data_IF_280118479225
#
_entry.id   IF_280118479225
#
_cell.length_a   1.000
_cell.length_b   1.000
_cell.length_c   1.000
_cell.angle_alpha   90.00
_cell.angle_beta   90.00
_cell.angle_gamma   90.00
#
_symmetry.space_group_name_H-M   'P 1'
#
loop_
_entity.id
_entity.type
_entity.pdbx_description
1 polymer ?
#
# COMPACT_ATOMS: atom_id res chain seq x y z
N UNK A 1 -6.89 -66.48 -0.71
CA UNK A 1 -6.50 -65.29 -1.15
C UNK A 1 -6.42 -64.89 0.55
N UNK A 2 -5.20 -64.98 1.00
CA UNK A 2 -4.65 -64.32 2.31
C UNK A 2 -4.63 -62.91 2.69
N UNK A 3 -5.59 -62.25 3.37
CA UNK A 3 -5.32 -61.07 3.68
C UNK A 3 -4.87 -61.11 5.12
N UNK A 4 -3.63 -61.38 5.24
CA UNK A 4 -2.87 -61.15 6.93
C UNK A 4 -2.19 -59.30 5.94
N UNK A 5 -2.45 -58.90 7.03
CA UNK A 5 -1.44 -57.57 7.41
C UNK A 5 -1.83 -56.53 6.46
N UNK A 6 -2.24 -55.25 7.52
CA UNK A 6 -1.53 -54.15 7.37
C UNK A 6 -2.51 -53.20 7.60
N UNK A 7 -3.78 -52.98 8.63
CA UNK A 7 -4.08 -51.90 9.17
C UNK A 7 -2.99 -51.21 10.14
N UNK A 8 -1.78 -50.83 9.79
CA UNK A 8 -1.17 -49.71 10.70
C UNK A 8 -1.47 -48.68 10.23
N UNK A 9 -2.31 -47.84 10.87
CA UNK A 9 -3.18 -46.48 10.65
C UNK A 9 -3.05 -45.59 12.07
N UNK A 10 -2.20 -45.15 12.13
CA UNK A 10 -2.08 -44.30 13.50
C UNK A 10 -2.45 -42.94 12.55
N UNK A 11 -3.69 -42.36 13.22
CA UNK A 11 -4.31 -41.08 12.88
C UNK A 11 -2.97 -40.13 13.24
N UNK A 12 -2.28 -39.79 12.62
CA UNK A 12 -1.76 -38.57 12.58
C UNK A 12 -2.61 -37.36 12.11
N UNK A 13 -2.67 -36.70 13.59
CA UNK A 13 -3.89 -35.82 13.34
C UNK A 13 -2.86 -34.68 12.49
N UNK A 14 -3.47 -34.22 11.24
CA UNK A 14 -2.96 -33.30 10.44
C UNK A 14 -3.22 -31.72 11.36
N UNK A 15 -2.90 -31.43 12.31
CA UNK A 15 -3.00 -30.14 12.67
C UNK A 15 -3.27 -29.53 11.48
N UNK A 16 -3.70 -28.93 10.65
CA UNK A 16 -3.85 -27.90 9.77
C UNK A 16 -3.71 -26.70 10.67
N UNK A 17 -3.00 -26.05 10.38
CA UNK A 17 -2.96 -25.19 11.33
C UNK A 17 -2.58 -23.72 9.96
N UNK A 18 -4.22 -23.69 10.29
CA UNK A 18 -4.66 -22.07 9.34
C UNK A 18 -3.37 -21.15 10.36
N UNK A 19 -2.52 -21.27 9.23
CA UNK A 19 -1.21 -19.72 9.86
C UNK A 19 -2.47 -18.73 9.12
N UNK A 20 -2.41 -17.73 9.95
CA UNK A 20 -2.91 -16.66 10.43
C UNK A 20 -2.51 -16.00 9.41
N UNK A 21 -3.01 -15.73 7.59
CA UNK A 21 -2.87 -15.16 6.40
C UNK A 21 -2.13 -14.08 7.49
N UNK A 22 -1.17 -13.09 7.24
CA UNK A 22 -0.69 -11.78 7.45
C UNK A 22 -1.83 -10.83 7.03
N UNK A 23 -2.51 -10.65 7.58
CA UNK A 23 -4.01 -9.54 6.78
C UNK A 23 -2.98 -7.98 7.01
N UNK A 24 -1.76 -8.50 6.43
CA UNK A 24 -1.31 -7.28 5.43
C UNK A 24 -2.31 -6.25 5.18
N UNK A 25 -2.59 -5.41 6.18
CA UNK A 25 -4.32 -4.71 6.18
C UNK A 25 -4.77 -3.36 5.33
N UNK A 26 -5.26 -4.12 3.83
CA UNK A 26 -5.57 -3.94 2.72
C UNK A 26 -6.34 -2.44 3.19
N UNK A 27 -5.43 -1.07 3.24
CA UNK A 27 -5.97 0.31 3.06
C UNK A 27 -6.17 1.11 2.53
N UNK A 28 -7.37 1.81 2.63
CA UNK A 28 -7.48 3.01 1.22
C UNK A 28 -6.07 3.24 0.96
N UNK A 29 -5.37 3.35 1.09
CA UNK A 29 -4.46 4.20 0.83
C UNK A 29 -3.00 3.72 0.04
N UNK A 30 -3.28 2.61 0.78
CA UNK A 30 -2.42 1.41 -0.15
C UNK A 30 -3.09 0.70 -1.90
N UNK A 31 -4.37 0.65 -1.49
CA UNK A 31 -4.98 0.43 -2.92
C UNK A 31 -5.40 1.90 -4.23
N UNK A 32 -5.34 3.14 -3.19
CA UNK A 32 -4.71 4.23 -4.30
C UNK A 32 -3.47 4.22 -4.23
N UNK A 33 -2.41 3.90 -4.02
CA UNK A 33 -0.77 3.78 -3.93
C UNK A 33 -0.58 2.86 -5.38
N UNK A 34 -1.33 1.25 -5.49
CA UNK A 34 -1.37 0.77 -6.58
C UNK A 34 -2.08 0.88 -7.25
N UNK A 35 -2.92 1.86 -7.87
CA UNK A 35 -3.45 2.67 -8.53
C UNK A 35 -2.60 3.54 -9.04
N UNK A 36 -2.21 4.41 -8.32
CA UNK A 36 -1.12 5.39 -8.79
C UNK A 36 0.32 4.69 -9.52
N UNK A 37 0.66 3.84 -9.17
CA UNK A 37 1.52 2.69 -9.93
C UNK A 37 0.97 2.63 -10.82
N UNK A 38 0.33 2.34 -11.37
CA UNK A 38 -0.62 1.90 -12.84
C UNK A 38 -0.50 2.77 -13.79
N UNK A 39 -1.15 4.14 -13.31
CA UNK A 39 -1.10 5.31 -14.02
C UNK A 39 0.29 5.63 -14.26
N UNK A 40 1.60 5.74 -12.89
CA UNK A 40 2.54 6.20 -13.63
C UNK A 40 3.04 4.87 -14.70
N UNK A 41 3.05 3.95 -14.50
CA UNK A 41 3.73 3.18 -15.60
C UNK A 41 3.28 2.97 -16.70
N UNK A 42 1.82 3.11 -16.79
CA UNK A 42 0.71 3.29 -17.85
C UNK A 42 1.48 5.44 -18.95
N UNK A 43 2.14 6.15 -18.21
CA UNK A 43 1.96 7.96 -18.41
C UNK A 43 3.47 7.20 -18.97
N UNK A 44 4.56 6.31 -18.27
CA UNK A 44 5.38 6.66 -18.96
C UNK A 44 5.97 5.78 -20.18
N UNK A 45 4.77 4.89 -20.33
CA UNK A 45 4.78 4.34 -21.61
C UNK A 45 4.04 5.27 -23.22
N UNK A 46 3.36 6.56 -22.70
CA UNK A 46 2.50 7.08 -23.62
C UNK A 46 2.99 8.02 -24.28
N UNK A 47 2.13 8.52 -25.22
CA UNK A 47 2.90 9.94 -25.65
C UNK A 47 1.64 10.84 -26.16
N UNK A 48 2.14 12.31 -26.17
CA UNK A 48 0.70 12.77 -26.67
C UNK A 48 -0.32 13.38 -26.12
N UNK A 49 -1.07 13.24 -26.10
CA UNK A 49 -2.38 13.53 -25.97
C UNK A 49 -3.04 12.04 -24.56
N UNK A 50 -2.50 11.20 -24.33
CA UNK A 50 -2.72 9.91 -23.82
C UNK A 50 -2.01 10.12 -22.49
N UNK A 51 -0.55 10.92 -22.41
CA UNK A 51 0.46 11.14 -21.53
C UNK A 51 -0.10 11.87 -20.78
N UNK A 52 -0.65 13.38 -21.45
CA UNK A 52 -1.33 14.01 -20.79
C UNK A 52 -2.51 13.60 -19.90
N UNK A 53 -3.41 12.98 -20.65
CA UNK A 53 -4.78 12.14 -19.81
C UNK A 53 -4.20 11.49 -18.52
N UNK A 54 -3.51 10.80 -19.00
CA UNK A 54 -2.87 9.55 -17.44
C UNK A 54 -2.57 10.45 -16.51
N UNK A 55 -1.38 11.44 -16.90
CA UNK A 55 -0.71 12.71 -15.99
C UNK A 55 -2.04 13.10 -15.14
N UNK A 56 -2.69 13.37 -15.28
CA UNK A 56 -3.86 14.76 -14.72
C UNK A 56 -5.06 12.98 -14.24
N UNK A 57 -4.86 12.04 -14.82
CA UNK A 57 -5.60 10.69 -13.62
C UNK A 57 -4.74 10.58 -12.77
N UNK A 58 -3.46 10.16 -12.85
CA UNK A 58 -2.12 10.37 -11.24
C UNK A 58 -2.75 11.77 -10.51
N UNK A 59 -2.53 12.47 -11.37
CA UNK A 59 -2.50 13.93 -10.23
C UNK A 59 -4.00 13.74 -9.46
N UNK A 60 -4.78 13.71 -10.06
CA UNK A 60 -6.54 13.30 -8.97
C UNK A 60 -6.43 12.01 -8.26
N UNK A 61 -5.57 10.72 -8.67
CA UNK A 61 -5.07 10.19 -7.97
C UNK A 61 -4.60 10.80 -6.61
N UNK A 62 -3.30 11.09 -6.79
CA UNK A 62 -2.23 11.68 -5.76
C UNK A 62 -3.14 12.30 -4.71
N UNK A 63 -3.77 13.38 -5.33
CA UNK A 63 -4.53 14.21 -4.71
C UNK A 63 -6.13 13.51 -3.77
N UNK A 64 -6.52 12.25 -4.13
CA UNK A 64 -7.20 11.34 -3.25
C UNK A 64 -6.43 10.86 -2.50
N UNK A 65 -4.89 10.39 -2.68
CA UNK A 65 -4.83 9.64 -1.75
C UNK A 65 -3.82 10.74 -0.47
N UNK A 66 -3.72 11.75 -0.45
CA UNK A 66 -3.04 12.48 0.09
C UNK A 66 -4.30 12.69 0.89
N UNK A 67 -5.65 13.30 0.63
CA UNK A 67 -7.00 13.16 1.20
C UNK A 67 -7.38 12.26 2.37
N UNK A 68 -7.03 10.94 1.90
CA UNK A 68 -7.11 9.73 2.37
C UNK A 68 -6.79 9.39 4.13
N UNK A 69 -7.19 9.51 5.01
CA UNK A 69 -6.60 9.36 6.57
C UNK A 69 -5.40 7.78 6.32
N UNK A 70 -4.45 8.50 6.62
CA UNK A 70 -3.38 7.63 7.06
C UNK A 70 -3.82 6.57 8.74
N UNK A 71 -3.68 5.16 8.06
CA UNK A 71 -4.47 4.12 9.04
C UNK A 71 -2.70 3.71 10.06
N UNK A 72 -1.42 4.24 9.48
CA UNK A 72 -0.39 3.41 9.84
C UNK A 72 1.08 4.35 9.29
N UNK A 73 1.78 4.10 9.56
CA UNK A 73 3.20 5.24 9.03
C UNK A 73 3.72 4.30 8.03
N UNK A 74 3.23 3.27 7.51
CA UNK A 74 3.48 2.93 5.76
C UNK A 74 2.42 3.27 4.95
N UNK A 75 1.13 4.12 5.10
CA UNK A 75 0.52 4.61 4.45
C UNK A 75 0.74 5.93 4.31
N UNK A 76 1.68 6.73 5.33
CA UNK A 76 2.23 7.90 5.11
C UNK A 76 3.28 7.90 4.40
N UNK A 77 4.31 6.59 4.25
CA UNK A 77 5.27 6.77 3.58
C UNK A 77 4.61 6.53 2.11
N UNK A 78 3.80 5.71 1.60
CA UNK A 78 2.94 5.80 0.57
C UNK A 78 2.76 6.70 -0.06
N UNK A 79 2.15 7.76 0.83
CA UNK A 79 1.48 8.97 0.39
C UNK A 79 2.62 9.68 0.46
N UNK A 80 3.95 10.25 0.76
CA UNK A 80 5.43 10.40 0.52
C UNK A 80 5.77 10.44 -1.02
N UNK A 81 6.01 8.82 -1.14
CA UNK A 81 6.60 8.15 -1.83
C UNK A 81 5.60 8.71 -3.48
N UNK A 82 4.46 8.47 -3.59
CA UNK A 82 3.73 8.68 -4.45
C UNK A 82 3.71 10.35 -5.22
N UNK A 83 3.89 11.81 -4.20
CA UNK A 83 4.03 12.86 -4.26
C UNK A 83 5.16 13.42 -5.00
N UNK A 84 6.40 12.52 -4.82
CA UNK A 84 7.50 12.75 -4.81
C UNK A 84 7.81 12.07 -5.96
N UNK A 85 7.37 11.17 -6.53
CA UNK A 85 7.62 10.09 -7.66
C UNK A 85 9.01 9.38 -7.27
N UNK A 86 8.69 9.11 -5.78
CA UNK A 86 10.12 8.72 -5.50
C UNK A 86 11.39 9.29 -4.96
N UNK A 87 11.44 10.78 -5.00
CA UNK A 87 12.29 11.40 -5.09
C UNK A 87 12.52 12.27 -6.04
N UNK A 88 11.82 11.91 -7.32
CA UNK A 88 12.13 13.10 -8.52
C UNK A 88 11.33 14.44 -8.51
N UNK A 89 10.64 14.98 -7.53
CA UNK A 89 10.09 15.67 -7.04
C UNK A 89 9.98 15.71 -5.53
N UNK A 90 9.98 17.33 -5.34
CA UNK A 90 10.28 17.56 -4.10
C UNK A 90 8.71 17.98 -3.50
N UNK A 91 8.46 18.01 -2.24
CA UNK A 91 7.12 17.99 -1.03
C UNK A 91 6.30 19.29 -1.70
N UNK A 92 6.89 19.96 -2.54
CA UNK A 92 6.21 21.46 -3.14
C UNK A 92 5.92 22.31 -1.83
N UNK A 93 6.50 22.60 -1.04
CA UNK A 93 6.51 23.38 0.30
C UNK A 93 4.95 24.18 0.18
N UNK A 94 4.69 25.04 -0.67
CA UNK A 94 3.32 25.83 -0.43
C UNK A 94 2.23 25.10 -1.25
N UNK A 95 2.37 23.56 -1.31
CA UNK A 95 1.08 23.06 -1.28
C UNK A 95 -0.23 22.86 -0.48
N UNK A 96 -1.19 22.93 -0.80
CA UNK A 96 -2.36 22.99 0.77
C UNK A 96 -2.28 21.63 0.72
N UNK A 97 -1.54 20.35 0.04
CA UNK A 97 -1.88 19.16 0.34
C UNK A 97 -0.72 18.67 1.41
N UNK A 98 0.43 19.43 1.57
CA UNK A 98 1.81 18.68 2.34
C UNK A 98 1.65 18.75 3.46
N UNK A 99 0.74 20.35 4.07
CA UNK A 99 0.39 20.12 6.01
C UNK A 99 0.02 18.98 6.11
N UNK A 100 -1.09 18.29 5.82
CA UNK A 100 -1.54 16.80 5.87
C UNK A 100 -1.16 15.98 6.00
N UNK A 101 -0.22 15.19 5.00
CA UNK A 101 0.70 14.52 5.22
C UNK A 101 1.90 14.63 6.66
N UNK A 102 2.69 15.98 6.91
CA UNK A 102 3.05 16.50 7.85
C UNK A 102 2.39 15.80 9.45
N UNK A 103 0.99 16.53 8.95
CA UNK A 103 0.27 16.54 10.43
C UNK A 103 -0.13 15.00 10.97
N UNK A 104 -0.43 14.43 10.07
CA UNK A 104 -0.21 12.66 10.41
C UNK A 104 0.92 11.34 10.47
N UNK A 105 1.78 12.40 9.82
CA UNK A 105 3.44 11.75 10.13
C UNK A 105 3.57 12.11 11.97
N UNK A 106 3.81 13.61 12.18
CA UNK A 106 3.45 13.60 13.53
C UNK A 106 2.48 13.77 14.54
N UNK A 107 1.40 12.90 14.15
CA UNK A 107 0.21 12.35 15.33
C UNK A 107 1.18 10.83 15.64
N UNK A 108 1.59 9.95 14.04
CA UNK A 108 2.09 8.46 14.40
C UNK A 108 3.28 8.54 15.30
N UNK A 109 4.63 9.73 15.18
CA UNK A 109 5.66 9.74 15.77
C UNK A 109 5.21 10.24 17.36
N UNK A 110 4.24 11.04 18.03
CA UNK A 110 3.75 11.04 18.98
C UNK A 110 2.73 10.38 20.04
N UNK A 111 2.07 9.26 19.08
CA UNK A 111 1.35 8.11 19.50
C UNK A 111 2.29 6.85 19.88
N UNK A 112 3.66 7.05 19.45
CA UNK A 112 4.86 5.90 20.05
C UNK A 112 4.88 6.26 21.18
N UNK A 113 4.89 5.32 22.46
CA UNK A 113 5.39 5.01 23.76
C UNK A 113 7.01 5.53 23.37
N UNK A 114 7.52 6.33 24.35
CA UNK A 114 9.05 6.68 24.74
C UNK A 114 9.01 5.47 25.39
N UNK A 115 10.48 4.68 24.85
CA UNK A 115 10.89 3.36 25.55
C UNK A 115 12.26 3.90 26.33
#
# INVERSE_FOLDING_TARGET
MNRRSFLAAAPAAAVTGALPASAETDTPVMRLFREWQRLESAAHAAEGDEYERLHDLRWENEKRMIREPSRSALDVLLKITAWTGFGEGDLEHDSPYIPIIWEEARALVNSTPQR
#
